data_IF_204408030404
#
_entry.id   IF_204408030404
#
_cell.length_a   1.000
_cell.length_b   1.000
_cell.length_c   1.000
_cell.angle_alpha   90.00
_cell.angle_beta   90.00
_cell.angle_gamma   90.00
#
_symmetry.space_group_name_H-M   'P 1'
#
loop_
_entity.id
_entity.type
_entity.pdbx_description
1 polymer ?
#
# COMPACT_ATOMS: atom_id res chain seq x y z
N UNK A 1 29.62 -11.54 -31.29
CA UNK A 1 28.75 -11.00 -29.66
C UNK A 1 29.52 -10.58 -28.82
N UNK A 2 29.53 -9.82 -28.60
CA UNK A 2 30.32 -9.16 -27.03
C UNK A 2 29.00 -9.28 -26.25
N UNK A 3 28.98 -9.63 -25.12
CA UNK A 3 28.23 -9.67 -23.73
C UNK A 3 27.87 -8.62 -23.19
N UNK A 4 27.37 -7.44 -23.07
CA UNK A 4 27.11 -6.25 -22.11
C UNK A 4 27.08 -7.06 -21.32
N UNK A 5 27.90 -6.95 -20.14
CA UNK A 5 27.76 -7.37 -18.91
C UNK A 5 27.09 -6.07 -17.93
N UNK A 6 27.53 -5.07 -18.25
CA UNK A 6 26.71 -3.33 -17.63
C UNK A 6 24.73 -3.45 -17.75
N UNK A 7 24.29 -3.96 -18.88
CA UNK A 7 22.91 -4.69 -19.08
C UNK A 7 22.38 -5.34 -18.25
N UNK A 8 23.60 -6.52 -17.76
CA UNK A 8 22.67 -7.08 -16.63
C UNK A 8 22.80 -6.77 -15.42
N UNK A 9 23.84 -5.85 -14.80
CA UNK A 9 23.70 -4.98 -13.88
C UNK A 9 22.57 -3.64 -13.77
N UNK A 10 22.25 -3.46 -14.93
CA UNK A 10 21.36 -1.94 -14.71
C UNK A 10 19.87 -2.79 -14.74
N UNK A 11 19.70 -3.89 -15.13
CA UNK A 11 18.42 -4.89 -15.01
C UNK A 11 18.00 -5.34 -13.70
N UNK A 12 19.27 -5.70 -13.25
CA UNK A 12 19.14 -6.09 -11.70
C UNK A 12 19.37 -4.76 -10.85
N UNK A 13 19.24 -3.85 -10.80
CA UNK A 13 19.12 -2.47 -9.89
C UNK A 13 17.71 -2.05 -10.50
N UNK A 14 17.62 -1.95 -11.41
CA UNK A 14 16.17 -1.50 -11.73
C UNK A 14 14.85 -2.29 -11.18
N UNK A 15 15.51 -3.77 -11.39
CA UNK A 15 14.42 -4.91 -10.90
C UNK A 15 14.31 -4.82 -9.31
N UNK A 16 15.11 -4.20 -8.48
CA UNK A 16 15.44 -4.41 -7.14
C UNK A 16 14.75 -3.19 -6.59
N UNK A 17 14.94 -2.01 -7.28
CA UNK A 17 14.58 -0.74 -6.91
C UNK A 17 12.88 -0.48 -7.41
N UNK A 18 12.54 -1.08 -8.37
CA UNK A 18 11.43 -1.11 -8.74
C UNK A 18 10.51 -2.14 -7.58
N UNK A 19 10.96 -3.05 -7.62
CA UNK A 19 10.08 -3.88 -6.20
C UNK A 19 10.41 -3.49 -5.10
N UNK A 20 11.49 -2.80 -4.45
CA UNK A 20 11.53 -2.27 -3.04
C UNK A 20 9.99 -1.09 -3.03
N UNK A 21 10.07 -0.12 -4.28
CA UNK A 21 9.31 1.04 -4.75
C UNK A 21 7.75 0.28 -4.67
N UNK A 22 7.70 -0.58 -4.80
CA UNK A 22 6.24 -1.60 -5.07
C UNK A 22 5.76 -1.62 -3.50
N UNK A 23 6.36 -2.13 -2.92
CA UNK A 23 6.72 -2.91 -1.48
C UNK A 23 6.57 -1.63 -0.35
N UNK A 24 6.73 -1.02 -0.88
CA UNK A 24 7.04 0.06 0.16
C UNK A 24 5.72 0.70 0.43
N UNK A 25 4.94 1.23 -1.06
CA UNK A 25 4.09 2.25 -1.73
C UNK A 25 2.62 1.12 -0.91
N UNK A 26 2.70 -0.61 -1.40
CA UNK A 26 1.67 -1.22 -0.49
C UNK A 26 1.77 -1.22 0.68
N UNK A 27 2.78 -1.26 1.64
CA UNK A 27 3.29 -1.48 2.73
C UNK A 27 2.09 0.00 3.25
N UNK A 28 2.45 1.07 3.08
CA UNK A 28 2.17 2.46 3.26
C UNK A 28 0.81 2.42 3.44
N UNK A 29 -0.01 1.81 2.14
CA UNK A 29 -1.25 1.44 1.81
C UNK A 29 -1.75 1.03 3.05
N UNK A 30 -1.53 -0.39 3.31
CA UNK A 30 -1.90 -1.17 4.28
C UNK A 30 -1.78 -0.44 5.89
N UNK A 31 -1.00 0.57 6.36
CA UNK A 31 -0.82 0.83 7.37
C UNK A 31 -1.85 2.02 7.35
N UNK A 32 -2.43 2.72 6.47
CA UNK A 32 -3.18 3.16 6.36
C UNK A 32 -4.31 2.98 6.71
N UNK A 33 -4.90 1.73 5.91
CA UNK A 33 -5.73 0.84 5.92
C UNK A 33 -5.82 0.25 7.56
N UNK A 34 -5.28 -0.03 8.11
CA UNK A 34 -5.43 -0.52 9.54
C UNK A 34 -5.41 0.66 10.27
N UNK A 35 -4.61 2.14 10.25
CA UNK A 35 -5.47 3.29 11.00
C UNK A 35 -6.70 3.40 10.44
N UNK A 36 -7.10 3.25 9.38
CA UNK A 36 -8.62 3.48 9.20
C UNK A 36 -9.84 2.61 10.34
N UNK A 37 -9.34 1.16 10.04
CA UNK A 37 -9.72 0.76 10.92
C UNK A 37 -9.81 0.76 12.42
N UNK A 38 -9.14 1.17 13.20
CA UNK A 38 -8.65 1.62 14.20
C UNK A 38 -9.52 2.69 14.49
N UNK A 39 -10.11 3.85 13.85
CA UNK A 39 -10.93 4.74 13.71
C UNK A 39 -12.26 4.36 13.50
N UNK A 40 -12.62 3.60 12.90
CA UNK A 40 -13.84 2.52 12.48
C UNK A 40 -14.28 1.98 13.88
N UNK A 41 -13.51 2.08 14.95
CA UNK A 41 -13.71 1.28 16.03
C UNK A 41 -14.22 0.06 15.65
N UNK A 42 -13.43 -0.69 14.93
CA UNK A 42 -14.01 -2.26 14.80
C UNK A 42 -12.36 -3.09 15.55
N UNK A 43 -11.41 -2.67 15.32
CA UNK A 43 -10.15 -2.86 16.91
C UNK A 43 -9.70 -1.76 17.86
N UNK A 44 -9.41 -2.10 19.07
CA UNK A 44 -8.49 -1.24 20.11
C UNK A 44 -7.18 -1.98 20.09
N UNK A 45 -5.53 -1.46 20.15
CA UNK A 45 -4.84 -1.89 20.77
C UNK A 45 -5.04 -1.67 22.18
N UNK A 46 -5.11 -2.43 22.84
CA UNK A 46 -4.62 -2.20 24.77
C UNK A 46 -2.88 -1.86 24.82
N UNK A 47 -2.94 -0.87 25.60
CA UNK A 47 -1.10 -0.71 26.34
C UNK A 47 -0.37 -2.27 26.28
N UNK A 48 -1.38 -3.02 26.77
CA UNK A 48 -1.00 -4.86 27.10
C UNK A 48 -0.52 -5.52 25.38
N UNK A 49 -0.59 -5.05 24.52
CA UNK A 49 -0.85 -5.61 23.12
C UNK A 49 -1.89 -6.44 22.72
N UNK A 50 -2.93 -6.56 23.62
CA UNK A 50 -3.95 -7.24 23.48
C UNK A 50 -4.94 -6.53 22.47
N UNK A 51 -5.59 -7.14 21.42
CA UNK A 51 -6.37 -6.84 20.32
C UNK A 51 -8.41 -6.79 20.98
N UNK A 52 -9.02 -5.76 20.97
CA UNK A 52 -10.23 -6.22 21.84
C UNK A 52 -11.32 -5.59 20.72
N UNK A 53 -12.62 -5.96 21.04
CA UNK A 53 -13.51 -5.31 19.82
C UNK A 53 -13.73 -3.92 20.79
N UNK A 54 -14.01 -2.68 19.95
CA UNK A 54 -13.91 -1.01 20.51
C UNK A 54 -15.14 -0.84 21.02
N UNK A 55 -15.57 -1.61 22.18
CA UNK A 55 -16.53 -1.38 23.10
C UNK A 55 -16.53 -0.55 24.09
N UNK A 56 -15.25 -0.11 24.77
CA UNK A 56 -15.07 0.79 25.66
C UNK A 56 -14.66 2.22 25.34
N UNK A 57 -15.82 3.21 25.46
CA UNK A 57 -15.12 4.17 25.28
C UNK A 57 -14.98 5.53 23.96
N UNK A 58 -15.38 5.33 23.21
CA UNK A 58 -15.15 5.93 21.80
C UNK A 58 -16.56 7.40 21.51
N UNK A 59 -15.78 8.26 21.29
CA UNK A 59 -16.74 9.47 21.20
C UNK A 59 -17.71 9.55 19.74
N UNK A 60 -18.66 9.85 19.55
CA UNK A 60 -19.90 9.74 18.86
C UNK A 60 -19.29 9.46 17.01
N UNK A 61 -19.88 8.40 16.58
CA UNK A 61 -19.18 8.05 15.03
C UNK A 61 -19.36 8.95 14.26
N UNK A 62 -20.05 10.45 14.44
CA UNK A 62 -20.59 10.98 13.81
C UNK A 62 -19.57 12.10 13.31
N UNK A 63 -18.32 12.56 13.78
CA UNK A 63 -16.62 13.18 13.45
C UNK A 63 -16.05 12.28 13.41
N UNK A 64 -16.25 11.19 13.31
CA UNK A 64 -14.97 10.09 12.97
C UNK A 64 -15.10 9.61 11.27
N UNK A 65 -16.38 9.93 10.86
CA UNK A 65 -16.25 9.80 9.43
C UNK A 65 -15.56 9.91 8.77
N UNK A 66 -15.48 11.41 8.54
CA UNK A 66 -14.37 12.09 7.89
C UNK A 66 -12.69 11.70 7.85
N UNK A 67 -12.12 11.78 8.80
CA UNK A 67 -11.14 10.81 9.04
C UNK A 67 -10.78 10.08 8.85
N UNK A 68 -11.79 8.66 9.05
CA UNK A 68 -11.95 7.64 8.69
C UNK A 68 -11.94 7.23 6.73
N UNK A 69 -12.34 8.14 5.92
CA UNK A 69 -12.84 8.06 5.02
C UNK A 69 -11.62 8.84 4.08
N UNK A 70 -11.00 9.30 4.54
CA UNK A 70 -9.51 9.69 4.21
C UNK A 70 -8.29 9.01 4.05
N UNK A 71 -8.19 8.71 5.73
CA UNK A 71 -7.35 7.24 5.19
C UNK A 71 -7.68 6.32 4.75
N UNK A 72 -8.80 5.77 4.17
CA UNK A 72 -9.44 4.89 3.79
C UNK A 72 -9.22 4.95 1.97
N UNK A 73 -9.30 6.37 1.77
CA UNK A 73 -9.16 6.89 0.19
C UNK A 73 -7.57 6.76 -0.40
N UNK A 74 -7.10 7.40 0.50
CA UNK A 74 -5.15 6.88 0.56
C UNK A 74 -5.10 5.59 0.28
N UNK A 75 -5.09 4.99 1.47
CA UNK A 75 -4.68 3.39 1.43
C UNK A 75 -4.98 3.10 0.10
N UNK A 76 -6.55 3.24 -0.70
CA UNK A 76 -7.01 3.14 -2.09
C UNK A 76 -6.27 3.34 -3.06
N UNK A 77 -5.60 4.80 -3.13
CA UNK A 77 -4.73 4.92 -3.69
C UNK A 77 -3.46 4.45 -3.58
N UNK A 78 -2.63 4.49 -2.95
CA UNK A 78 -1.90 3.56 -2.88
C UNK A 78 -1.77 1.84 -3.26
N UNK A 79 -2.77 1.35 -3.15
CA UNK A 79 -3.40 0.52 -3.72
C UNK A 79 -3.51 0.55 -5.34
N UNK A 80 -4.22 1.52 -6.18
CA UNK A 80 -4.47 1.84 -7.12
C UNK A 80 -3.00 2.24 -7.96
N UNK A 81 -2.19 2.93 -7.46
CA UNK A 81 -0.57 3.20 -7.65
C UNK A 81 -0.15 1.85 -8.07
N UNK A 82 -0.03 0.76 -6.83
CA UNK A 82 0.77 -0.32 -7.21
C UNK A 82 0.17 -0.71 -8.49
N UNK A 83 -1.23 -1.37 -8.37
CA UNK A 83 -1.82 -1.81 -9.50
C UNK A 83 -1.58 -0.95 -10.83
N UNK A 84 -1.48 -0.10 -10.86
CA UNK A 84 -1.06 1.02 -12.27
C UNK A 84 0.64 0.41 -12.61
N UNK A 85 1.20 0.80 -11.87
CA UNK A 85 2.81 0.55 -12.14
C UNK A 85 3.08 -1.18 -12.24
N UNK A 86 2.35 -2.23 -11.74
CA UNK A 86 2.36 -3.24 -12.64
C UNK A 86 1.96 -3.44 -13.65
N UNK A 87 0.54 -2.85 -13.92
CA UNK A 87 0.17 -2.94 -15.10
C UNK A 87 0.73 -1.68 -16.41
N UNK A 88 1.37 -1.05 -15.94
CA UNK A 88 2.47 -0.47 -17.18
C UNK A 88 3.93 -1.25 -17.03
N UNK A 89 4.04 -1.75 -16.44
CA UNK A 89 5.17 -3.32 -16.63
C UNK A 89 4.59 -3.76 -17.26
N UNK A 90 3.51 -4.36 -16.94
CA UNK A 90 3.38 -5.54 -18.09
C UNK A 90 2.48 -4.90 -19.73
N UNK A 91 2.27 -3.83 -19.58
CA UNK A 91 1.99 -2.93 -20.99
C UNK A 91 3.78 -3.09 -21.80
N UNK A 92 4.53 -2.58 -20.87
CA UNK A 92 5.74 -2.65 -21.52
C UNK A 92 6.23 -3.80 -22.10
N UNK A 93 6.03 -5.27 -21.14
CA UNK A 93 6.35 -6.82 -21.56
C UNK A 93 5.67 -7.17 -22.68
N UNK A 94 4.40 -6.54 -22.89
CA UNK A 94 3.67 -7.62 -23.87
C UNK A 94 3.98 -6.43 -25.21
N UNK A 95 4.36 -7.13 -26.28
CA UNK A 95 4.47 -6.26 -27.38
C UNK A 95 3.68 -5.85 -28.35
N UNK A 96 2.30 -6.72 -28.48
CA UNK A 96 0.81 -6.59 -28.52
C UNK A 96 -0.19 -4.98 -28.39
N UNK A 97 0.29 -4.52 -26.92
CA UNK A 97 -0.49 -3.38 -26.43
C UNK A 97 0.70 -2.10 -26.76
N UNK A 98 1.56 -1.98 -27.42
CA UNK A 98 1.91 -0.66 -28.10
C UNK A 98 2.88 -1.03 -29.23
#
# INVERSE_FOLDING_TARGET
>A
MGIDWLAFVTVALVAVVSSCFVVAVYSVGLRFWSAADTRAGKFTVKDDGTIGPATVGFPNPQGATAAVRAFRSLAVLCFAVCGAVVLYGIYLIVPQFH
#
